data_IF_707617960419
#
_entry.id   IF_707617960419
#
_cell.length_a   1.000
_cell.length_b   1.000
_cell.length_c   1.000
_cell.angle_alpha   90.00
_cell.angle_beta   90.00
_cell.angle_gamma   90.00
#
_symmetry.space_group_name_H-M   'P 1'
#
loop_
_entity.id
_entity.type
_entity.pdbx_description
1 polymer ?
#
# COMPACT_ATOMS: atom_id res chain seq x y z
N UNK A 1 17.13 12.58 43.09
CA UNK A 1 15.97 11.97 42.20
C UNK A 1 15.90 11.53 40.46
N UNK A 2 15.93 9.96 40.51
CA UNK A 2 16.41 9.66 39.16
C UNK A 2 14.93 9.74 38.54
N UNK A 3 15.48 10.17 37.17
CA UNK A 3 13.73 10.07 36.25
C UNK A 3 13.75 9.03 35.96
N UNK A 4 13.11 8.12 35.90
CA UNK A 4 12.60 6.51 35.44
C UNK A 4 12.72 6.92 33.68
N UNK A 5 13.12 6.39 33.37
CA UNK A 5 13.13 6.56 31.38
C UNK A 5 12.00 5.87 30.72
N UNK A 6 11.47 6.90 30.39
CA UNK A 6 10.36 6.39 29.28
C UNK A 6 10.71 5.68 28.33
N UNK A 7 10.31 4.10 28.55
CA UNK A 7 10.55 2.95 27.38
C UNK A 7 10.42 3.44 26.21
N UNK A 8 11.24 3.67 25.36
CA UNK A 8 10.86 3.40 23.95
C UNK A 8 10.41 2.54 22.98
N UNK A 9 8.96 2.41 23.15
CA UNK A 9 8.60 1.19 22.35
C UNK A 9 9.11 0.98 21.18
N UNK A 10 9.46 0.08 20.97
CA UNK A 10 9.81 -0.72 19.52
C UNK A 10 8.74 -0.25 18.65
N UNK A 11 8.67 0.63 17.96
CA UNK A 11 8.03 0.81 16.36
C UNK A 11 7.98 -1.09 16.13
N UNK A 12 6.65 -1.56 16.13
CA UNK A 12 6.56 -2.97 15.17
C UNK A 12 6.92 -2.66 13.53
N UNK A 13 7.25 -3.61 12.46
CA UNK A 13 7.38 -3.48 11.51
C UNK A 13 6.30 -2.88 10.31
N UNK A 14 5.25 -3.07 10.85
CA UNK A 14 4.09 -2.91 10.74
C UNK A 14 2.73 -1.77 11.33
N UNK A 15 1.75 -1.22 10.50
CA UNK A 15 0.83 -0.40 11.74
C UNK A 15 -0.11 -1.70 12.27
N UNK A 16 -1.12 -1.47 12.94
CA UNK A 16 -1.63 -2.29 13.18
C UNK A 16 -2.89 -2.40 11.89
N UNK A 17 -2.90 -0.83 11.83
CA UNK A 17 -4.05 -0.70 10.77
C UNK A 17 -3.25 -0.05 9.62
N UNK A 18 -2.55 -1.09 8.95
CA UNK A 18 -1.74 -0.80 7.71
C UNK A 18 -2.28 -0.74 6.16
N UNK A 19 -1.82 0.06 5.73
CA UNK A 19 -2.54 -0.08 4.13
C UNK A 19 -2.60 -1.24 3.55
N UNK A 20 -1.81 -1.94 3.79
CA UNK A 20 -2.23 -3.38 2.48
C UNK A 20 -3.31 -3.95 3.54
N UNK A 21 -3.47 -4.37 4.30
CA UNK A 21 -4.39 -4.42 4.69
C UNK A 21 -6.00 -3.79 5.17
N UNK A 22 -5.91 -2.90 4.29
CA UNK A 22 -6.65 -1.48 4.60
C UNK A 22 -8.50 -1.96 4.05
N UNK A 23 -8.37 -3.09 2.94
CA UNK A 23 -9.58 -3.31 2.42
C UNK A 23 -10.20 -4.42 3.31
N UNK A 24 -9.55 -5.16 4.33
CA UNK A 24 -9.78 -6.07 5.34
C UNK A 24 -10.41 -5.77 6.95
N UNK A 25 -9.78 -4.37 7.39
CA UNK A 25 -10.41 -3.34 8.25
C UNK A 25 -11.35 -2.50 7.54
N UNK A 26 -11.18 -1.54 6.93
CA UNK A 26 -12.24 -0.70 6.54
C UNK A 26 -13.81 -1.56 6.17
N UNK A 27 -13.66 -2.94 5.95
CA UNK A 27 -15.16 -3.76 5.40
C UNK A 27 -15.05 -4.98 6.70
N UNK A 28 -14.47 -5.22 7.73
CA UNK A 28 -14.79 -5.69 8.85
C UNK A 28 -13.81 -5.09 10.52
N UNK A 29 -14.00 -3.67 10.63
CA UNK A 29 -13.54 -3.12 11.46
C UNK A 29 -12.73 -4.12 12.52
N UNK A 30 -13.59 -4.92 13.65
CA UNK A 30 -13.16 -5.77 14.61
C UNK A 30 -12.01 -7.11 13.61
N UNK A 31 -11.84 -7.28 12.59
CA UNK A 31 -10.69 -7.76 12.15
C UNK A 31 -9.43 -7.65 12.33
N UNK A 32 -9.24 -6.16 12.69
CA UNK A 32 -8.16 -5.37 12.89
C UNK A 32 -7.51 -6.06 14.26
N UNK A 33 -7.64 -5.66 15.36
CA UNK A 33 -7.87 -6.52 16.90
C UNK A 33 -8.09 -8.14 16.29
N UNK A 34 -8.92 -8.66 16.25
CA UNK A 34 -8.69 -9.61 16.25
C UNK A 34 -7.73 -10.86 15.70
N UNK A 35 -7.11 -10.29 14.50
CA UNK A 35 -6.17 -10.93 13.34
C UNK A 35 -4.53 -10.59 14.93
N UNK A 36 -4.58 -9.61 15.68
CA UNK A 36 -3.51 -9.82 16.50
C UNK A 36 -3.35 -11.10 17.31
N UNK A 37 -4.93 -11.87 17.53
CA UNK A 37 -4.40 -12.82 18.36
C UNK A 37 -3.74 -14.08 17.26
N UNK A 38 -3.70 -14.02 16.35
CA UNK A 38 -3.02 -14.74 15.45
C UNK A 38 -1.71 -14.32 15.02
N UNK A 39 -0.71 -15.76 14.98
CA UNK A 39 0.43 -15.53 14.55
C UNK A 39 0.88 -15.37 13.25
N UNK A 40 1.44 -14.09 12.91
CA UNK A 40 2.04 -14.49 11.37
C UNK A 40 2.62 -15.61 10.62
N UNK A 41 2.65 -16.30 9.86
CA UNK A 41 3.26 -17.66 9.84
C UNK A 41 4.38 -17.29 8.46
N UNK A 42 3.71 -15.64 7.97
CA UNK A 42 4.40 -15.62 6.58
C UNK A 42 3.76 -16.83 5.62
N UNK A 43 3.75 -16.55 4.32
CA UNK A 43 3.66 -17.01 3.09
C UNK A 43 5.19 -16.90 1.92
N UNK A 44 5.09 -18.20 1.11
CA UNK A 44 5.64 -18.26 0.42
C UNK A 44 5.92 -17.13 -0.70
N UNK A 45 4.46 -17.09 -1.08
CA UNK A 45 3.71 -16.15 -1.95
C UNK A 45 4.23 -14.91 -1.14
N UNK A 46 4.37 -14.20 -0.25
CA UNK A 46 4.64 -12.97 0.61
C UNK A 46 6.29 -12.59 0.73
N UNK A 47 6.99 -13.96 0.40
CA UNK A 47 8.44 -13.76 0.59
C UNK A 47 8.97 -13.67 -1.02
N UNK A 48 8.26 -14.01 -2.09
CA UNK A 48 8.43 -14.07 -3.72
C UNK A 48 8.05 -12.51 -3.74
N UNK A 49 6.96 -11.93 -3.08
CA UNK A 49 6.66 -10.45 -3.53
C UNK A 49 7.91 -9.73 -2.76
N UNK A 50 8.58 -10.28 -1.72
CA UNK A 50 9.35 -9.22 -1.04
C UNK A 50 10.36 -8.80 -2.27
N UNK A 51 10.70 -10.24 -2.43
CA UNK A 51 12.03 -10.54 -3.71
C UNK A 51 11.63 -9.12 -4.50
N UNK A 52 10.54 -9.37 -5.00
CA UNK A 52 10.07 -9.20 -6.75
C UNK A 52 10.39 -7.45 -6.35
N UNK A 53 9.51 -6.56 -5.17
CA UNK A 53 9.85 -5.43 -4.87
C UNK A 53 11.12 -5.04 -4.59
N UNK A 54 12.04 -5.79 -3.84
CA UNK A 54 13.20 -5.24 -3.61
C UNK A 54 14.08 -4.98 -5.16
N UNK A 55 14.11 -6.15 -5.89
CA UNK A 55 14.25 -6.00 -7.03
C UNK A 55 14.00 -5.15 -8.27
N UNK A 56 12.39 -4.85 -8.08
CA UNK A 56 11.88 -3.98 -8.66
C UNK A 56 12.36 -2.22 -8.10
N UNK A 57 12.87 -1.76 -6.77
CA UNK A 57 13.61 -0.87 -6.60
C UNK A 57 15.22 -0.50 -7.04
N UNK A 58 15.61 -1.69 -7.07
CA UNK A 58 16.67 -1.63 -7.95
C UNK A 58 16.35 -1.40 -9.35
N UNK A 59 16.06 -1.97 -9.80
CA UNK A 59 15.90 -1.50 -11.30
C UNK A 59 15.41 0.09 -11.52
N UNK A 60 14.36 0.07 -10.60
CA UNK A 60 14.22 2.05 -11.22
C UNK A 60 14.84 2.52 -10.66
N UNK A 61 15.84 2.37 -9.64
CA UNK A 61 16.70 3.46 -8.75
C UNK A 61 18.25 3.11 -10.17
N UNK A 62 18.19 2.12 -11.03
CA UNK A 62 19.26 2.09 -11.62
C UNK A 62 18.22 3.06 -13.51
N UNK A 63 17.34 2.59 -13.69
CA UNK A 63 17.03 3.61 -14.72
C UNK A 63 16.67 4.85 -14.52
N UNK A 64 16.88 5.68 -12.93
CA UNK A 64 16.91 6.63 -12.66
C UNK A 64 18.15 7.10 -12.69
N UNK A 65 19.41 6.40 -12.86
CA UNK A 65 20.61 6.94 -12.62
C UNK A 65 21.02 6.97 -11.06
N UNK A 66 19.97 6.57 -10.28
CA UNK A 66 20.43 6.59 -8.91
C UNK A 66 21.63 5.09 -8.35
N UNK A 67 22.56 5.21 -7.62
CA UNK A 67 22.92 4.44 -7.46
C UNK A 67 22.78 3.15 -6.58
N UNK A 68 22.53 2.21 -6.90
CA UNK A 68 22.20 1.00 -5.85
C UNK A 68 22.73 -0.05 -5.94
N UNK A 69 22.98 -1.11 -4.96
CA UNK A 69 23.14 -2.49 -5.15
C UNK A 69 22.66 -3.33 -5.75
N UNK A 70 22.97 -4.26 -6.87
CA UNK A 70 22.59 -5.45 -7.14
C UNK A 70 22.22 -6.65 -6.12
N UNK A 71 20.73 -6.63 -5.92
CA UNK A 71 20.29 -7.95 -4.61
C UNK A 71 20.25 -9.22 -5.33
N UNK A 72 20.18 -9.23 -7.10
CA UNK A 72 20.10 -10.48 -7.19
C UNK A 72 20.46 -12.08 -6.44
N UNK A 73 21.85 -11.82 -5.94
CA UNK A 73 22.61 -13.09 -5.53
C UNK A 73 21.93 -13.16 -3.57
N UNK A 74 20.90 -12.10 -3.42
CA UNK A 74 20.37 -12.64 -2.39
C UNK A 74 18.89 -12.87 -2.30
N UNK A 75 18.25 -12.78 -3.12
CA UNK A 75 17.03 -12.82 -3.46
C UNK A 75 16.29 -14.67 -3.49
N UNK A 76 15.95 -15.17 -2.74
CA UNK A 76 15.51 -16.66 -2.61
C UNK A 76 14.52 -16.60 -3.77
N UNK A 77 13.92 -15.90 -4.35
CA UNK A 77 12.38 -16.29 -5.10
C UNK A 77 13.45 -15.79 -6.54
N UNK A 78 14.53 -15.33 -6.18
CA UNK A 78 14.65 -14.76 -8.40
C UNK A 78 14.36 -15.68 -9.36
N UNK A 79 14.08 -15.15 -10.46
CA UNK A 79 13.60 -15.54 -11.91
C UNK A 79 13.95 -15.15 -12.60
N UNK A 80 13.75 -15.46 -13.79
CA UNK A 80 13.87 -14.48 -15.13
C UNK A 80 12.67 -13.52 -15.48
N UNK A 81 11.66 -14.30 -15.21
CA UNK A 81 10.20 -13.56 -15.28
C UNK A 81 9.73 -12.48 -14.19
N UNK A 82 10.59 -12.66 -12.99
CA UNK A 82 10.52 -11.76 -12.11
C UNK A 82 11.43 -10.42 -12.48
N UNK A 83 12.74 -10.93 -12.97
CA UNK A 83 13.81 -9.89 -14.05
C UNK A 83 13.41 -9.03 -14.68
N UNK A 84 12.32 -9.45 -15.29
CA UNK A 84 11.49 -8.86 -16.51
C UNK A 84 10.36 -8.33 -15.99
N UNK A 85 9.39 -8.62 -15.21
CA UNK A 85 8.35 -7.82 -14.34
C UNK A 85 8.77 -6.40 -13.99
N UNK A 86 10.15 -7.30 -12.60
CA UNK A 86 11.14 -5.68 -12.19
C UNK A 86 11.47 -4.99 -13.25
N UNK A 87 11.85 -5.22 -14.33
CA UNK A 87 12.61 -4.21 -15.44
C UNK A 87 11.10 -3.67 -16.50
N UNK A 88 9.94 -3.84 -16.69
CA UNK A 88 8.66 -3.57 -17.14
C UNK A 88 8.16 -2.55 -16.29
N UNK A 89 8.37 -2.82 -15.11
CA UNK A 89 7.74 -1.57 -13.97
C UNK A 89 8.81 -0.66 -13.80
N UNK A 90 9.72 -0.79 -14.26
CA UNK A 90 10.72 0.49 -14.02
C UNK A 90 10.58 1.41 -15.13
N UNK A 91 10.26 0.62 -16.49
CA UNK A 91 10.38 1.20 -17.83
C UNK A 91 8.60 1.80 -17.73
N UNK A 92 7.44 1.15 -17.31
CA UNK A 92 6.06 2.00 -16.65
C UNK A 92 6.80 3.22 -15.74
N UNK A 93 7.44 2.77 -14.74
CA UNK A 93 7.70 4.74 -14.29
C UNK A 93 8.59 5.42 -14.61
N UNK A 94 9.46 5.19 -15.50
CA UNK A 94 10.07 6.37 -16.67
C UNK A 94 9.11 7.20 -17.32
N UNK A 95 8.17 6.20 -18.28
CA UNK A 95 6.90 6.81 -18.74
C UNK A 95 6.54 7.64 -18.39
N UNK A 96 6.00 7.45 -16.83
CA UNK A 96 4.95 8.17 -16.23
C UNK A 96 6.46 9.81 -15.78
N UNK A 97 7.37 9.21 -15.41
CA UNK A 97 8.04 10.67 -14.99
C UNK A 97 8.31 11.18 -16.32
N UNK A 98 8.39 10.73 -17.22
CA UNK A 98 8.91 11.68 -18.56
C UNK A 98 7.41 12.79 -18.95
N UNK A 99 6.22 11.86 -18.67
CA UNK A 99 4.65 12.57 -18.98
C UNK A 99 4.91 13.82 -17.52
N UNK A 100 5.74 13.60 -16.41
CA UNK A 100 5.33 14.40 -15.25
C UNK A 100 6.07 15.81 -16.12
N UNK A 101 7.17 15.34 -16.14
CA UNK A 101 7.99 16.67 -16.75
C UNK A 101 7.24 17.24 -17.69
N UNK A 102 6.26 17.62 -18.75
CA UNK A 102 5.86 17.98 -19.68
C UNK A 102 4.51 19.17 -18.77
N UNK A 103 4.44 18.86 -17.58
CA UNK A 103 3.49 20.16 -16.67
C UNK A 103 4.49 20.36 -15.52
N UNK A 104 5.26 19.99 -15.05
CA UNK A 104 6.06 19.98 -13.48
C UNK A 104 7.68 20.39 -14.17
N UNK A 105 8.53 21.15 -14.28
CA UNK A 105 10.02 21.36 -14.58
C UNK A 105 10.38 20.59 -13.70
N UNK A 106 10.22 20.03 -12.54
CA UNK A 106 11.32 19.65 -11.21
C UNK A 106 10.54 18.53 -10.80
N UNK A 107 9.78 17.51 -11.27
CA UNK A 107 8.85 16.47 -10.49
C UNK A 107 10.14 15.58 -9.72
N UNK A 108 9.20 15.70 -8.13
CA UNK A 108 10.40 14.63 -7.64
C UNK A 108 9.89 13.43 -7.58
N UNK A 109 10.66 12.36 -7.48
CA UNK A 109 10.84 10.64 -8.06
C UNK A 109 10.61 10.59 -6.12
N UNK A 110 9.84 9.52 -5.48
CA UNK A 110 10.54 8.96 -4.17
C UNK A 110 10.51 7.51 -4.43
N UNK A 111 11.51 6.69 -4.15
CA UNK A 111 11.10 4.80 -4.30
C UNK A 111 10.95 4.73 -2.81
N UNK A 112 10.08 3.70 -2.55
CA UNK A 112 9.96 3.07 -1.07
C UNK A 112 9.94 4.04 -0.38
N UNK A 113 9.11 5.27 -0.32
CA UNK A 113 8.65 6.02 0.62
C UNK A 113 8.04 5.54 1.70
N UNK A 114 8.61 6.14 2.73
CA UNK A 114 7.81 5.81 4.15
C UNK A 114 6.30 6.80 3.76
N UNK A 115 5.08 6.85 3.98
CA UNK A 115 4.08 7.57 4.01
C UNK A 115 3.49 7.66 5.66
N UNK A 116 2.95 8.70 5.90
CA UNK A 116 2.47 8.61 7.24
C UNK A 116 1.11 9.60 7.24
N UNK A 117 0.42 8.79 7.35
CA UNK A 117 -1.47 9.18 7.37
C UNK A 117 -2.04 8.72 8.50
N UNK A 118 -1.05 8.94 9.95
CA UNK A 118 -1.68 9.13 11.39
C UNK A 118 -2.48 10.31 11.55
N UNK A 119 -2.38 11.19 10.56
CA UNK A 119 -3.55 12.51 11.19
C UNK A 119 -5.26 11.48 10.74
N UNK A 120 -5.29 10.40 9.97
CA UNK A 120 -6.53 10.19 9.95
C UNK A 120 -6.71 8.57 10.03
N UNK A 121 -5.88 7.65 10.84
CA UNK A 121 -5.62 6.30 10.82
C UNK A 121 -4.76 6.35 12.42
N UNK A 122 -5.15 5.92 13.58
CA UNK A 122 -4.09 6.84 14.79
C UNK A 122 -2.70 5.18 14.25
N UNK A 123 -1.61 5.79 14.40
CA UNK A 123 -0.43 5.26 13.91
C UNK A 123 -0.35 4.77 12.90
N UNK A 124 -1.04 5.03 11.76
CA UNK A 124 -1.24 4.42 10.75
C UNK A 124 0.20 4.93 9.67
N UNK A 125 0.57 4.18 9.01
CA UNK A 125 1.46 3.97 8.26
C UNK A 125 2.15 3.30 7.10
N UNK A 126 2.68 3.88 5.63
CA UNK A 126 2.83 2.31 5.36
C UNK A 126 4.52 3.06 4.34
N UNK A 127 4.72 1.98 2.89
CA UNK A 127 5.96 2.17 2.13
C UNK A 127 4.75 2.46 1.26
N UNK A 128 5.22 3.60 0.39
CA UNK A 128 4.56 3.52 -1.15
C UNK A 128 5.95 2.77 -1.97
N UNK A 129 5.84 2.31 -2.64
CA UNK A 129 7.05 1.41 -4.16
C UNK A 129 7.34 2.68 -4.61
N UNK A 130 6.59 3.82 -5.32
CA UNK A 130 6.58 5.11 -6.15
C UNK A 130 5.48 6.16 -6.26
N UNK A 131 6.29 7.10 -5.71
CA UNK A 131 5.37 8.05 -5.43
C UNK A 131 6.21 9.44 -6.35
N UNK A 132 5.56 10.04 -7.62
CA UNK A 132 6.13 11.23 -8.25
C UNK A 132 5.23 12.46 -8.01
N UNK A 133 5.66 13.22 -7.79
CA UNK A 133 5.03 14.54 -7.02
C UNK A 133 5.49 15.64 -8.31
N UNK A 134 4.61 16.42 -8.83
CA UNK A 134 4.38 17.46 -9.94
C UNK A 134 3.35 18.25 -9.76
N UNK A 135 3.36 19.42 -10.12
CA UNK A 135 2.43 20.19 -10.19
C UNK A 135 1.61 19.57 -11.22
N UNK A 136 -0.14 20.32 -10.53
CA UNK A 136 -1.30 19.40 -11.38
C UNK A 136 -1.75 17.52 -10.71
N UNK A 137 -0.69 17.14 -10.83
CA UNK A 137 -0.76 15.18 -10.48
C UNK A 137 0.43 15.20 -9.33
N UNK A 138 -0.52 14.50 -8.38
CA UNK A 138 0.38 13.33 -7.62
C UNK A 138 0.25 11.86 -8.09
N UNK A 139 1.08 11.48 -8.20
CA UNK A 139 0.78 9.70 -8.83
C UNK A 139 1.77 8.81 -7.67
N UNK A 140 0.74 7.95 -7.24
CA UNK A 140 1.17 6.86 -6.35
C UNK A 140 1.05 5.71 -7.58
N UNK A 141 1.96 5.12 -7.35
CA UNK A 141 2.51 3.63 -8.12
C UNK A 141 2.62 2.24 -7.27
N UNK A 142 1.73 1.55 -7.22
CA UNK A 142 1.96 0.00 -6.20
C UNK A 142 2.43 -1.12 -7.45
N UNK A 143 3.59 -2.05 -7.21
CA UNK A 143 4.15 -2.75 -7.88
C UNK A 143 3.50 -4.54 -7.55
N UNK A 144 2.75 -4.79 -8.20
CA UNK A 144 2.20 -6.43 -7.65
C UNK A 144 2.87 -7.66 -8.04
N UNK A 145 3.63 -8.04 -7.49
CA UNK A 145 4.23 -9.18 -8.54
C UNK A 145 3.34 -10.88 -8.19
N UNK A 146 2.26 -10.61 -7.53
CA UNK A 146 1.34 -12.09 -7.63
C UNK A 146 0.38 -11.84 -8.50
N UNK A 147 0.04 -13.21 -9.08
CA UNK A 147 -0.62 -13.73 -10.28
C UNK A 147 -2.14 -14.20 -9.86
N UNK A 148 -1.95 -14.49 -8.73
CA UNK A 148 -3.30 -15.08 -8.09
C UNK A 148 -4.62 -14.26 -8.08
N UNK A 149 -5.00 -12.95 -7.61
CA UNK A 149 -5.39 -11.91 -8.10
C UNK A 149 -5.65 -10.67 -8.31
N UNK A 150 -6.24 -10.53 -9.30
CA UNK A 150 -6.88 -9.39 -10.08
C UNK A 150 -6.81 -7.95 -8.90
N UNK A 151 -5.76 -7.13 -9.04
CA UNK A 151 -5.55 -6.18 -8.23
C UNK A 151 -6.74 -4.66 -8.72
N UNK A 152 -7.26 -4.10 -8.96
CA UNK A 152 -7.68 -3.17 -9.37
C UNK A 152 -7.41 -1.56 -8.13
N UNK A 153 -7.11 -0.27 -9.42
CA UNK A 153 -6.78 0.77 -8.74
C UNK A 153 -7.99 1.40 -7.97
N UNK A 154 -8.91 1.47 -8.92
CA UNK A 154 -10.47 1.81 -8.66
C UNK A 154 -11.20 2.02 -7.62
N UNK A 155 -11.18 2.67 -6.26
CA UNK A 155 -11.27 2.91 -4.90
C UNK A 155 -10.64 1.66 -4.21
N UNK A 156 -9.03 1.60 -4.43
CA UNK A 156 -8.29 0.87 -3.87
C UNK A 156 -7.86 1.50 -2.56
N UNK A 157 -8.60 1.29 -1.08
CA UNK A 157 -7.99 1.61 -0.08
C UNK A 157 -6.49 2.04 0.01
N UNK A 158 -5.42 1.06 0.18
CA UNK A 158 -4.14 1.13 -0.22
C UNK A 158 -3.36 2.07 -0.51
N UNK A 159 -3.68 2.56 -1.90
CA UNK A 159 -3.36 3.24 -2.81
C UNK A 159 -3.93 4.83 -2.02
N UNK A 160 -5.35 5.16 -1.85
CA UNK A 160 -5.80 5.97 -0.83
C UNK A 160 -5.09 6.57 0.08
N UNK A 161 -4.67 5.86 0.83
CA UNK A 161 -3.98 5.52 1.91
C UNK A 161 -2.47 6.44 1.63
N UNK A 162 -1.64 5.60 0.93
CA UNK A 162 -0.67 6.15 0.44
C UNK A 162 -0.80 7.70 -0.23
N UNK A 163 -1.60 7.47 -0.73
CA UNK A 163 -2.21 8.76 -1.25
C UNK A 163 -1.90 10.36 -0.33
N UNK A 164 -3.09 10.11 0.71
CA UNK A 164 -3.01 10.64 1.53
C UNK A 164 -1.90 10.99 2.53
N UNK A 165 -1.03 10.15 3.00
CA UNK A 165 0.14 10.28 3.44
C UNK A 165 1.32 10.80 2.52
N UNK A 166 1.48 10.93 1.51
CA UNK A 166 2.11 11.67 0.41
C UNK A 166 1.55 13.42 0.34
N UNK A 167 -0.03 13.17 0.33
CA UNK A 167 -0.72 14.63 0.39
C UNK A 167 -0.04 15.42 1.67
N UNK A 168 -0.21 14.84 2.98
CA UNK A 168 0.39 15.08 3.65
C UNK A 168 1.74 15.97 3.83
N UNK A 169 2.96 15.83 3.22
CA UNK A 169 4.53 15.65 2.74
C UNK A 169 4.02 17.07 2.24
N UNK A 170 3.22 16.72 0.84
CA UNK A 170 3.55 17.59 -0.75
C UNK A 170 2.69 18.55 -0.95
N UNK A 171 1.41 18.33 -0.74
CA UNK A 171 -0.04 19.71 -0.74
C UNK A 171 0.87 21.11 -0.40
N UNK A 172 1.70 21.59 0.29
CA UNK A 172 1.72 22.48 0.89
C UNK A 172 3.02 23.21 0.15
N UNK A 173 3.61 21.97 -0.85
CA UNK A 173 5.18 22.74 -1.81
C UNK A 173 4.40 22.61 -3.06
N UNK A 174 3.87 21.83 -3.32
CA UNK A 174 3.25 21.16 -4.85
C UNK A 174 2.07 22.04 -5.12
N UNK A 175 1.24 22.34 -6.36
CA UNK A 175 0.03 23.05 -6.53
C UNK A 175 -0.70 21.59 -6.86
N UNK A 176 -1.03 20.78 -6.20
CA UNK A 176 -1.87 19.18 -6.62
C UNK A 176 -3.79 19.53 -6.48
N UNK A 177 -3.38 19.23 -7.65
CA UNK A 177 -4.93 19.24 -7.88
C UNK A 177 -5.91 17.86 -7.86
N UNK A 178 -5.02 16.92 -8.52
CA UNK A 178 -5.24 15.14 -8.67
C UNK A 178 -4.05 14.56 -7.76
N UNK A 179 -5.04 13.67 -7.94
CA UNK A 179 -3.84 11.98 -7.26
C UNK A 179 -4.24 10.85 -7.74
N UNK A 180 -2.97 10.42 -9.08
CA UNK A 180 -3.72 9.56 -10.06
C UNK A 180 -2.72 8.08 -9.23
N UNK A 181 -3.50 7.11 -9.17
CA UNK A 181 -3.01 6.10 -8.24
C UNK A 181 -3.25 4.67 -9.68
N UNK A 182 -2.20 3.83 -9.29
CA UNK A 182 -1.83 3.05 -10.30
C UNK A 182 -1.49 1.56 -9.75
N UNK A 183 -2.27 0.55 -10.26
CA UNK A 183 -1.31 -0.54 -10.02
C UNK A 183 -1.05 -1.45 -11.15
N UNK A 184 0.65 -2.23 -10.98
CA UNK A 184 1.25 -2.29 -12.15
C UNK A 184 1.43 -3.84 -11.60
N UNK A 185 0.56 -4.73 -12.36
CA UNK A 185 0.79 -5.84 -11.83
C UNK A 185 1.50 -6.91 -13.47
N UNK A 186 2.52 -7.12 -13.19
CA UNK A 186 2.84 -7.41 -15.03
C UNK A 186 2.45 -9.06 -14.98
N UNK A 187 2.65 -10.19 -14.21
CA UNK A 187 2.21 -11.33 -13.90
C UNK A 187 0.67 -11.62 -14.85
N UNK A 188 -0.02 -10.40 -14.54
CA UNK A 188 -1.55 -10.40 -14.97
C UNK A 188 -1.55 -9.48 -15.87
N UNK A 189 -0.80 -9.34 -16.96
CA UNK A 189 -0.54 -7.62 -17.43
C UNK A 189 -1.89 -6.91 -17.29
N UNK A 190 -1.86 -6.77 -16.28
CA UNK A 190 -2.68 -5.30 -15.60
C UNK A 190 -1.43 -4.36 -15.03
N UNK A 191 -2.01 -3.10 -15.98
CA UNK A 191 -1.78 -1.84 -15.43
C UNK A 191 -3.49 -1.10 -15.53
N UNK A 192 -3.71 -0.69 -14.21
CA UNK A 192 -4.96 -0.14 -13.42
C UNK A 192 -4.65 1.60 -13.21
N UNK A 193 -4.60 2.39 -13.90
CA UNK A 193 -4.47 3.76 -13.24
C UNK A 193 -6.32 4.06 -13.07
N UNK A 194 -6.44 5.13 -11.77
CA UNK A 194 -7.38 5.52 -11.19
C UNK A 194 -7.15 6.53 -10.96
N UNK A 195 -7.71 7.85 -11.29
CA UNK A 195 -7.24 9.58 -10.85
C UNK A 195 -8.50 9.87 -10.31
N UNK A 196 -8.42 10.50 -9.07
CA UNK A 196 -9.16 11.64 -8.26
C UNK A 196 -8.68 12.99 -7.99
N UNK A 197 -10.32 13.64 -7.71
CA UNK A 197 -9.36 15.00 -7.04
C UNK A 197 -8.77 14.67 -5.91
N UNK A 198 -7.88 15.86 -5.51
CA UNK A 198 -7.38 15.53 -4.21
C UNK A 198 -8.81 15.97 -3.16
N UNK A 199 -9.52 16.75 -3.52
CA UNK A 199 -10.60 17.11 -2.56
C UNK A 199 -11.86 15.74 -1.62
N UNK A 200 -11.66 14.96 -2.99
CA UNK A 200 -12.35 13.73 -3.14
C UNK A 200 -11.85 12.80 -2.41
N UNK A 201 -10.84 12.74 -2.00
CA UNK A 201 -10.13 11.93 -1.60
C UNK A 201 -10.20 12.14 -0.09
N UNK A 202 -9.65 13.97 0.31
CA UNK A 202 -10.01 14.19 1.55
C UNK A 202 -11.51 13.89 2.24
N UNK A 203 -12.65 14.15 1.45
CA UNK A 203 -13.76 14.26 1.61
C UNK A 203 -13.53 12.90 2.26
N UNK A 204 -13.32 11.51 1.51
CA UNK A 204 -13.56 10.10 1.67
C UNK A 204 -12.71 9.93 3.17
N UNK A 205 -11.57 10.54 3.03
CA UNK A 205 -10.90 10.38 4.73
C UNK A 205 -11.57 10.87 5.60
N UNK A 206 -12.34 12.10 5.62
CA UNK A 206 -12.94 12.28 7.18
C UNK A 206 -14.67 11.75 6.98
N UNK A 207 -14.90 11.40 5.77
CA UNK A 207 -16.18 11.09 5.78
C UNK A 207 -16.38 9.20 6.57
N UNK A 208 -15.50 8.41 6.01
CA UNK A 208 -15.48 7.02 5.71
C UNK A 208 -14.06 6.66 6.68
N UNK A 209 -12.67 6.86 6.02
CA UNK A 209 -11.86 6.77 6.49
C UNK A 209 -11.33 6.54 8.43
N UNK A 210 -12.05 7.93 8.36
CA UNK A 210 -11.00 8.10 9.71
C UNK A 210 -12.37 7.75 11.03
N UNK A 211 -13.57 7.49 10.46
CA UNK A 211 -14.48 7.24 11.59
C UNK A 211 -14.19 5.61 11.86
N UNK A 212 -14.54 5.24 10.59
CA UNK A 212 -14.46 3.92 10.79
C UNK A 212 -12.70 3.05 11.23
N UNK A 213 -11.95 3.75 11.36
CA UNK A 213 -10.30 3.40 11.56
C UNK A 213 -10.15 4.10 13.06
N UNK A 214 -11.17 4.93 13.77
CA UNK A 214 -11.15 4.81 15.05
C UNK A 214 -11.85 3.51 15.92
N UNK A 215 -13.03 3.07 15.00
CA UNK A 215 -13.70 1.94 15.42
C UNK A 215 -13.06 0.85 15.50
N UNK A 216 -11.84 0.22 14.34
CA UNK A 216 -10.93 -0.78 13.71
C UNK A 216 -9.75 -0.94 14.74
N UNK A 217 -9.54 0.26 15.53
CA UNK A 217 -8.50 0.44 16.07
C UNK A 217 -8.77 0.42 18.03
N UNK A 218 -9.98 0.42 17.78
CA UNK A 218 -10.42 0.13 19.64
C UNK A 218 -11.29 -1.37 19.62
N UNK A 219 -11.13 -2.29 17.89
CA UNK A 219 -11.43 -3.47 17.96
C UNK A 219 -13.20 -3.80 18.24
N UNK A 220 -13.58 -2.47 17.79
CA UNK A 220 -15.06 -2.44 18.07
C UNK A 220 -15.92 -2.80 16.29
N UNK A 221 -17.18 -2.85 16.24
CA UNK A 221 -17.88 -2.62 15.13
C UNK A 221 -18.21 -3.86 15.29
N UNK A 222 -18.67 -4.69 13.54
CA UNK A 222 -19.63 -5.37 13.22
C UNK A 222 -18.68 -6.08 12.36
N UNK A 223 -18.62 -7.40 12.54
CA UNK A 223 -17.87 -8.68 11.67
C UNK A 223 -18.99 -8.83 10.46
N UNK A 224 -18.22 -8.69 9.76
CA UNK A 224 -18.62 -9.07 7.93
C UNK A 224 -18.16 -9.62 7.01
N UNK A 225 -18.50 -11.17 6.36
CA UNK A 225 -18.05 -11.52 5.77
C UNK A 225 -18.21 -10.98 3.85
N UNK A 226 -16.84 -11.70 3.21
CA UNK A 226 -16.39 -10.99 1.82
C UNK A 226 -15.17 -11.49 1.92
N UNK A 227 -14.61 -10.85 0.29
CA UNK A 227 -13.93 -11.22 -0.49
C UNK A 227 -12.32 -10.78 0.63
N UNK A 228 -12.33 -9.90 1.15
CA UNK A 228 -11.30 -9.75 1.96
C UNK A 228 -11.40 -10.70 3.17
N UNK A 229 -11.85 -11.68 3.22
CA UNK A 229 -11.49 -12.58 4.25
C UNK A 229 -10.65 -13.54 3.62
N UNK A 230 -10.46 -13.36 2.61
CA UNK A 230 -9.34 -14.07 2.24
C UNK A 230 -8.01 -13.83 2.86
N UNK A 231 -7.35 -12.88 3.04
CA UNK A 231 -6.13 -12.80 4.08
C UNK A 231 -6.53 -12.71 5.47
N UNK A 232 -7.75 -13.08 6.08
CA UNK A 232 -7.52 -12.64 7.10
C UNK A 232 -7.02 -13.57 7.77
N UNK A 233 -6.16 -13.59 9.26
CA UNK A 233 -6.10 -14.61 10.10
C UNK A 233 -6.83 -15.79 10.68
N UNK A 234 -7.70 -14.77 10.59
CA UNK A 234 -9.07 -15.54 11.85
C UNK A 234 -9.97 -16.64 10.93
N UNK A 235 -9.97 -16.40 9.72
CA UNK A 235 -10.52 -17.03 8.61
C UNK A 235 -10.99 -18.63 8.76
N UNK A 236 -10.56 -19.16 9.32
CA UNK A 236 -10.37 -20.42 9.47
C UNK A 236 -11.44 -21.26 10.66
N UNK A 237 -11.70 -19.93 11.89
CA UNK A 237 -12.48 -19.79 12.48
C UNK A 237 -13.12 -19.08 13.05
N UNK A 238 -13.78 -18.04 11.95
CA UNK A 238 -14.81 -17.07 12.04
C UNK A 238 -16.07 -17.25 11.63
N UNK A 239 -16.84 -17.05 12.63
CA UNK A 239 -18.37 -17.65 12.52
C UNK A 239 -18.92 -16.83 11.71
N UNK A 240 -18.66 -15.29 11.40
CA UNK A 240 -19.43 -14.58 10.65
C UNK A 240 -19.34 -15.44 9.05
N UNK A 241 -18.04 -15.44 8.68
CA UNK A 241 -17.58 -16.32 7.45
C UNK A 241 -17.96 -17.57 7.38
N UNK A 242 -18.29 -18.68 8.35
CA UNK A 242 -18.88 -19.62 8.22
C UNK A 242 -20.35 -19.49 8.09
N UNK A 243 -20.76 -18.48 8.46
CA UNK A 243 -21.95 -18.51 8.10
C UNK A 243 -22.72 -18.26 6.88
N UNK A 244 -21.77 -17.03 5.83
CA UNK A 244 -22.07 -16.71 4.85
C UNK A 244 -21.41 -18.11 4.06
N UNK A 245 -20.45 -19.12 3.56
CA UNK A 245 -20.67 -20.26 2.96
C UNK A 245 -21.58 -21.32 3.46
N UNK A 246 -22.21 -20.91 4.22
CA UNK A 246 -23.44 -21.96 4.60
C UNK A 246 -24.42 -21.13 3.92
N UNK A 247 -24.60 -20.03 3.60
CA UNK A 247 -25.50 -19.29 3.00
C UNK A 247 -25.23 -19.87 1.19
N UNK A 248 -24.04 -19.97 0.94
CA UNK A 248 -23.82 -20.20 -0.46
C UNK A 248 -23.28 -21.51 -1.14
N UNK A 249 -23.90 -22.35 -0.42
CA UNK A 249 -23.89 -23.70 -0.39
C UNK A 249 -25.05 -24.52 -0.58
#
# INVERSE_FOLDING_TARGET
PQLSGVGRKKMGKHALLSASSSHRWLNCPPSARLCELYADKGSDYAAEGTDAHTLGEYKLKTALGIKAKDPTANLTYYSEEMNDCASGYAAYILELVESAKKACADPVVLIEQRLDFSRYVEGGFGTGDCVIIADGTLHICDYKHGDGILVDATDNPQLKLYALGALELFDGIYDIDAVSMTIYQPRRSNVSPHTVFKESLYQWAEEILKPTAEIAYAGGGEYSSGEWCQFCKAKYECRKRAERNLELA
#
